data_IF_097021385821
#
_entry.id   IF_097021385821
#
_cell.length_a   1.000
_cell.length_b   1.000
_cell.length_c   1.000
_cell.angle_alpha   90.00
_cell.angle_beta   90.00
_cell.angle_gamma   90.00
#
_symmetry.space_group_name_H-M   'P 1'
#
loop_
_entity.id
_entity.type
_entity.pdbx_description
1 polymer ?
#
# COMPACT_ATOMS: atom_id res chain seq x y z
N UNK A 1 -5.69 39.72 -4.35
CA UNK A 1 -6.62 38.30 -4.56
C UNK A 1 -7.40 37.95 -3.27
N UNK A 2 -8.32 37.48 -3.68
CA UNK A 2 -9.52 37.22 -2.47
C UNK A 2 -8.54 35.74 -1.93
N UNK A 3 -8.88 35.93 -0.85
CA UNK A 3 -8.40 34.36 0.13
C UNK A 3 -8.96 33.84 -0.16
N UNK A 4 -8.50 32.26 -0.13
CA UNK A 4 -9.36 31.10 -0.99
C UNK A 4 -10.57 30.69 0.51
N UNK A 5 -11.48 30.23 0.16
CA UNK A 5 -12.85 30.45 0.81
C UNK A 5 -12.27 29.21 1.45
N UNK A 6 -12.40 29.05 2.80
CA UNK A 6 -12.04 28.06 3.91
C UNK A 6 -12.63 26.61 3.72
N UNK A 7 -14.09 26.18 2.83
CA UNK A 7 -14.20 24.89 2.21
C UNK A 7 -13.31 24.49 1.26
N UNK A 8 -13.00 25.13 0.50
CA UNK A 8 -11.71 24.40 -0.03
C UNK A 8 -10.46 24.20 -0.28
N UNK A 9 -10.25 24.27 1.03
CA UNK A 9 -8.81 24.10 2.21
C UNK A 9 -8.68 22.19 2.24
N UNK A 10 -7.90 21.41 2.03
CA UNK A 10 -7.28 20.47 2.34
C UNK A 10 -7.48 20.39 4.13
N UNK A 11 -6.92 21.41 4.13
CA UNK A 11 -5.57 21.89 5.71
C UNK A 11 -6.56 22.86 6.41
N UNK A 12 -7.00 22.56 7.62
CA UNK A 12 -6.98 23.30 8.50
C UNK A 12 -6.12 23.89 9.45
N UNK A 13 -5.90 25.28 9.97
CA UNK A 13 -5.20 25.75 10.66
C UNK A 13 -5.71 25.93 12.13
N UNK A 14 -5.37 25.71 13.30
CA UNK A 14 -6.00 26.12 14.90
C UNK A 14 -4.78 26.01 15.51
N UNK A 15 -4.79 26.86 16.74
CA UNK A 15 -4.33 26.77 17.95
C UNK A 15 -5.06 25.55 18.49
N UNK A 16 -4.23 24.36 19.23
CA UNK A 16 -4.65 23.25 19.99
C UNK A 16 -3.80 23.00 20.96
N UNK A 17 -4.48 22.24 22.06
CA UNK A 17 -3.19 21.61 23.24
C UNK A 17 -2.73 19.89 22.70
N UNK A 18 -1.69 19.99 22.50
CA UNK A 18 -0.65 18.91 21.83
C UNK A 18 0.03 18.43 23.02
N UNK A 19 -0.61 16.95 23.08
CA UNK A 19 0.27 15.50 23.77
C UNK A 19 1.37 15.31 22.92
N UNK A 20 2.59 15.79 23.63
CA UNK A 20 4.07 14.95 22.48
C UNK A 20 4.27 13.14 22.81
N UNK A 21 4.53 12.43 21.89
CA UNK A 21 4.01 11.37 22.17
C UNK A 21 4.85 10.54 22.31
N UNK A 22 6.06 11.29 22.85
CA UNK A 22 7.50 10.91 23.18
C UNK A 22 7.44 11.04 25.11
N UNK A 23 6.87 11.65 25.87
CA UNK A 23 7.12 12.40 27.01
C UNK A 23 5.71 12.71 27.07
N UNK A 24 4.92 12.44 26.66
CA UNK A 24 3.48 13.13 27.40
C UNK A 24 3.15 14.56 28.20
N UNK A 25 3.98 15.61 27.46
CA UNK A 25 3.91 17.03 28.13
C UNK A 25 2.84 17.37 26.85
N UNK A 26 2.30 17.94 27.78
CA UNK A 26 1.35 19.12 26.86
C UNK A 26 1.74 20.33 26.76
N UNK A 27 1.40 20.91 25.14
CA UNK A 27 2.04 22.53 24.91
C UNK A 27 0.43 22.65 24.17
N UNK A 28 0.11 24.37 23.95
CA UNK A 28 -0.46 25.12 23.48
C UNK A 28 0.48 25.17 21.87
N UNK A 29 -0.06 24.91 21.10
CA UNK A 29 1.03 25.50 19.28
C UNK A 29 -0.18 25.61 18.32
N UNK A 30 -0.01 26.09 17.34
CA UNK A 30 -0.56 26.72 16.51
C UNK A 30 0.00 25.14 15.39
N UNK A 31 -1.14 24.26 14.82
CA UNK A 31 -0.79 22.91 14.56
C UNK A 31 -1.63 23.23 12.93
N UNK A 32 -1.50 22.31 12.27
CA UNK A 32 -2.09 21.89 10.88
C UNK A 32 -2.58 20.14 10.72
N UNK A 33 -4.54 20.40 10.44
CA UNK A 33 -4.94 19.56 10.70
C UNK A 33 -5.40 19.03 9.64
N UNK A 34 -5.65 18.22 8.89
CA UNK A 34 -6.29 17.78 7.55
C UNK A 34 -7.52 17.55 7.83
N UNK A 35 -8.66 18.29 6.86
CA UNK A 35 -9.89 18.41 6.53
C UNK A 35 -10.32 17.04 6.28
N UNK A 36 -11.49 16.05 6.58
CA UNK A 36 -11.97 15.09 6.23
C UNK A 36 -12.96 15.37 5.35
N UNK A 37 -12.76 15.41 3.27
CA UNK A 37 -13.59 16.04 2.63
C UNK A 37 -14.75 15.24 2.45
N UNK A 38 -15.39 14.94 3.59
CA UNK A 38 -17.17 13.81 3.76
C UNK A 38 -17.37 14.33 5.15
N UNK A 39 -18.26 15.26 5.21
CA UNK A 39 -18.20 16.22 6.43
C UNK A 39 -20.04 15.11 7.23
N UNK A 40 -19.58 14.42 8.19
CA UNK A 40 -20.58 14.38 9.26
C UNK A 40 -19.46 13.99 10.37
N UNK A 41 -19.23 15.81 10.74
CA UNK A 41 -18.73 16.45 12.21
C UNK A 41 -20.04 15.86 13.04
N UNK A 42 -21.08 15.30 13.24
CA UNK A 42 -21.65 15.70 14.04
C UNK A 42 -22.14 14.28 14.62
N UNK A 43 -20.57 12.94 13.99
CA UNK A 43 -20.93 11.44 14.24
C UNK A 43 -20.08 11.40 15.36
N UNK A 44 -20.38 10.60 16.57
CA UNK A 44 -19.71 9.70 17.79
C UNK A 44 -17.97 9.56 17.49
N UNK A 45 -17.57 9.94 17.87
CA UNK A 45 -16.00 10.24 17.83
C UNK A 45 -15.73 8.36 17.95
N UNK A 46 -14.68 8.06 17.24
CA UNK A 46 -14.39 7.02 16.93
C UNK A 46 -13.72 6.36 18.79
N UNK A 47 -14.03 5.33 19.03
CA UNK A 47 -13.21 5.04 20.18
C UNK A 47 -12.28 4.09 19.80
N UNK A 48 -11.37 4.38 20.21
CA UNK A 48 -9.67 3.96 19.59
C UNK A 48 -10.14 1.91 20.02
N UNK A 49 -9.40 1.41 19.06
CA UNK A 49 -9.76 0.17 19.32
C UNK A 49 -8.96 -0.74 20.42
N UNK A 50 -9.63 -0.65 21.57
CA UNK A 50 -9.49 -1.34 23.14
C UNK A 50 -8.49 -2.59 22.92
N UNK A 51 -9.21 -3.69 21.76
CA UNK A 51 -8.46 -4.72 21.72
C UNK A 51 -7.20 -5.27 20.83
N UNK A 52 -6.33 -3.99 20.53
CA UNK A 52 -5.27 -3.62 20.44
C UNK A 52 -3.97 -3.55 21.04
N UNK A 53 -4.31 -2.97 22.33
CA UNK A 53 -3.52 -2.52 23.24
C UNK A 53 -3.19 -3.49 24.40
N UNK A 54 -3.54 -4.62 24.57
CA UNK A 54 -3.62 -5.46 25.65
C UNK A 54 -2.20 -6.70 24.83
N UNK A 55 -1.03 -6.53 25.00
CA UNK A 55 -0.15 -7.55 24.36
C UNK A 55 -0.30 -8.39 25.71
N UNK A 56 -1.15 -10.01 25.75
CA UNK A 56 -1.65 -10.55 26.61
C UNK A 56 0.07 -11.38 25.85
N UNK A 57 0.69 -11.43 26.54
CA UNK A 57 2.49 -12.18 25.93
C UNK A 57 1.76 -13.89 26.32
N UNK A 58 1.56 -14.42 25.15
CA UNK A 58 1.35 -15.99 25.34
C UNK A 58 2.31 -16.52 23.91
N UNK A 59 3.23 -17.25 25.04
CA UNK A 59 4.14 -17.80 24.18
C UNK A 59 3.50 -18.78 23.37
N UNK A 60 2.59 -19.65 22.96
CA UNK A 60 1.78 -20.11 22.19
C UNK A 60 1.86 -20.18 20.71
N UNK A 61 2.79 -20.82 19.76
CA UNK A 61 3.14 -20.42 18.86
C UNK A 61 2.14 -21.20 17.81
N UNK A 62 1.16 -21.26 17.56
CA UNK A 62 -0.28 -21.69 16.69
C UNK A 62 0.11 -21.51 15.60
N UNK A 63 1.06 -22.59 14.93
CA UNK A 63 1.09 -22.09 13.22
C UNK A 63 0.76 -22.14 12.31
N UNK A 64 0.16 -20.81 12.43
CA UNK A 64 -0.33 -20.40 10.77
C UNK A 64 0.47 -20.25 10.07
N UNK A 65 0.19 -20.67 9.01
CA UNK A 65 0.88 -20.86 7.35
C UNK A 65 0.17 -19.93 6.36
N UNK A 66 0.56 -18.94 6.16
CA UNK A 66 0.70 -17.64 4.95
C UNK A 66 0.79 -18.31 3.70
N UNK A 67 0.92 -18.32 2.57
CA UNK A 67 0.87 -18.93 1.44
C UNK A 67 0.69 -17.71 0.62
N UNK A 68 2.10 -17.09 0.12
CA UNK A 68 2.08 -15.65 -0.51
C UNK A 68 2.21 -15.93 -2.17
N UNK A 69 1.13 -15.76 -2.79
CA UNK A 69 1.18 -16.39 -4.41
C UNK A 69 1.75 -16.03 -5.42
N UNK A 70 1.96 -13.94 -4.80
CA UNK A 70 3.37 -13.14 -5.81
C UNK A 70 3.73 -13.75 -6.21
N UNK A 71 4.57 -14.68 -5.16
CA UNK A 71 5.61 -15.19 -6.09
C UNK A 71 5.80 -16.67 -6.40
N UNK A 72 5.24 -17.04 -7.74
CA UNK A 72 5.00 -18.34 -8.41
C UNK A 72 6.18 -19.26 -8.59
N UNK A 73 7.10 -19.27 -7.93
CA UNK A 73 8.09 -20.76 -7.85
C UNK A 73 9.21 -20.08 -6.73
N UNK A 74 8.58 -20.93 -6.04
CA UNK A 74 10.15 -20.82 -4.86
C UNK A 74 11.09 -21.70 -4.88
N UNK A 75 12.00 -20.58 -5.15
CA UNK A 75 12.87 -20.66 -4.97
C UNK A 75 13.75 -21.65 -3.70
N UNK A 76 14.15 -22.89 -3.62
CA UNK A 76 14.43 -23.96 -2.18
C UNK A 76 14.36 -24.04 -1.02
N UNK A 77 14.07 -22.96 -1.02
CA UNK A 77 13.76 -21.75 0.89
C UNK A 77 12.90 -21.17 1.68
N UNK A 78 11.48 -21.87 1.02
CA UNK A 78 10.50 -21.84 1.99
C UNK A 78 10.78 -21.12 3.40
N UNK A 79 11.09 -21.68 4.23
CA UNK A 79 11.35 -21.36 5.55
C UNK A 79 12.04 -19.83 5.80
N UNK A 80 13.36 -20.08 4.27
CA UNK A 80 14.16 -17.94 4.57
C UNK A 80 12.68 -17.31 3.92
N UNK A 81 12.01 -17.55 3.39
CA UNK A 81 10.62 -16.90 3.09
C UNK A 81 10.10 -16.57 3.89
N UNK A 82 9.48 -17.69 4.91
CA UNK A 82 8.49 -17.14 6.28
C UNK A 82 9.32 -16.47 7.38
N UNK A 83 10.96 -16.57 7.36
CA UNK A 83 12.07 -15.99 7.95
C UNK A 83 11.54 -14.92 7.54
N UNK A 84 11.67 -14.04 6.37
CA UNK A 84 11.32 -12.73 5.89
C UNK A 84 10.54 -12.17 6.35
N UNK A 85 9.49 -12.75 6.32
CA UNK A 85 7.72 -12.17 6.24
C UNK A 85 7.60 -12.38 7.73
N UNK A 86 8.28 -12.83 8.54
CA UNK A 86 7.82 -12.73 9.89
C UNK A 86 7.44 -11.57 10.73
N UNK A 87 8.25 -10.36 10.22
CA UNK A 87 8.11 -9.13 10.58
C UNK A 87 6.86 -8.60 9.90
N UNK A 88 6.32 -8.55 8.69
CA UNK A 88 4.97 -8.62 8.22
C UNK A 88 4.12 -9.41 9.10
N UNK A 89 4.29 -10.54 9.39
CA UNK A 89 3.30 -11.48 10.63
C UNK A 89 2.71 -10.40 11.76
N UNK A 90 4.09 -10.28 12.41
CA UNK A 90 3.79 -9.54 13.54
C UNK A 90 3.22 -8.35 13.46
N UNK A 91 3.43 -7.71 12.46
CA UNK A 91 3.14 -6.20 12.14
C UNK A 91 1.74 -6.27 11.93
N UNK A 92 1.08 -7.20 11.22
CA UNK A 92 -0.17 -7.40 11.22
C UNK A 92 -1.00 -7.95 12.20
N UNK A 93 -0.81 -8.13 13.49
CA UNK A 93 -1.13 -8.15 14.68
C UNK A 93 -2.21 -6.94 15.15
N UNK A 94 -0.62 -5.91 14.63
CA UNK A 94 -1.14 -4.24 15.35
C UNK A 94 -2.60 -3.79 13.95
N UNK A 95 -2.85 -4.46 12.77
CA UNK A 95 -3.35 -4.55 12.11
C UNK A 95 -4.97 -4.03 12.68
N UNK A 96 -5.60 -2.94 12.44
CA UNK A 96 -7.78 -2.92 12.51
C UNK A 96 -7.78 -2.31 11.13
N UNK A 97 -8.76 -3.65 10.95
CA UNK A 97 -9.64 -3.48 10.02
C UNK A 97 -10.41 -2.72 9.80
N UNK A 98 -11.25 -1.65 10.89
CA UNK A 98 -12.33 -0.80 10.76
C UNK A 98 -11.57 0.52 10.04
N UNK A 99 -10.00 0.80 10.57
CA UNK A 99 -9.90 1.80 9.95
C UNK A 99 -8.26 1.80 8.92
N UNK A 100 -8.48 0.47 8.69
CA UNK A 100 -7.01 0.12 7.37
C UNK A 100 -6.13 0.48 8.15
N UNK A 101 -5.68 0.28 9.77
CA UNK A 101 -4.82 1.27 9.80
C UNK A 101 -3.60 0.09 11.14
N UNK A 102 -2.58 0.37 10.77
CA UNK A 102 -1.75 -0.12 11.95
C UNK A 102 -1.47 0.38 13.06
N UNK A 103 -2.15 -0.11 14.39
CA UNK A 103 -2.40 0.72 15.56
C UNK A 103 -1.11 0.78 16.40
N UNK A 104 -0.26 1.37 16.70
CA UNK A 104 0.45 1.53 17.82
C UNK A 104 0.53 2.35 19.18
N UNK A 105 1.09 1.67 20.06
CA UNK A 105 1.13 2.63 20.87
C UNK A 105 1.11 4.23 21.37
N UNK A 106 2.04 4.67 20.26
CA UNK A 106 2.32 6.12 19.72
C UNK A 106 1.32 6.61 18.97
N UNK A 107 0.76 6.03 18.29
CA UNK A 107 0.06 6.43 17.23
C UNK A 107 -0.46 5.12 16.25
N UNK A 108 -1.77 5.55 15.20
CA UNK A 108 -1.95 5.01 13.92
C UNK A 108 -0.64 5.69 12.43
N UNK A 109 -0.45 4.28 11.69
CA UNK A 109 0.27 4.59 11.21
C UNK A 109 -0.09 3.37 9.92
N UNK A 110 -0.03 3.37 8.52
CA UNK A 110 -0.71 2.44 7.41
C UNK A 110 0.30 2.63 5.96
N UNK A 111 0.26 1.80 4.97
CA UNK A 111 0.77 1.85 3.94
C UNK A 111 -0.08 2.84 3.33
N UNK A 112 0.02 4.36 2.31
CA UNK A 112 -0.77 4.99 2.28
C UNK A 112 -0.24 5.29 0.55
N UNK A 113 -1.57 5.77 -0.28
CA UNK A 113 -1.65 5.97 -1.28
C UNK A 113 -0.07 7.06 -1.91
N UNK A 114 0.60 7.50 -0.95
CA UNK A 114 2.16 8.35 -1.02
C UNK A 114 3.05 7.28 -1.52
N UNK A 115 2.52 5.76 -0.27
CA UNK A 115 3.93 5.14 -0.28
C UNK A 115 4.13 4.36 -1.47
N UNK A 116 2.86 4.24 -1.99
CA UNK A 116 2.56 2.85 -3.11
C UNK A 116 2.67 3.89 -4.48
N UNK A 117 2.79 5.30 -4.68
CA UNK A 117 3.69 5.97 -5.28
C UNK A 117 4.26 6.00 -5.82
N UNK A 118 4.99 6.53 -4.53
CA UNK A 118 7.20 6.62 -4.48
C UNK A 118 7.33 5.21 -4.95
N UNK A 119 6.56 3.86 -4.43
CA UNK A 119 7.11 2.96 -4.97
C UNK A 119 6.96 2.46 -6.36
N UNK A 120 6.46 3.16 -6.72
CA UNK A 120 6.08 3.41 -8.54
C UNK A 120 5.05 3.10 -9.46
N UNK A 121 4.02 3.43 -8.30
CA UNK A 121 2.48 3.30 -9.19
C UNK A 121 2.15 4.52 -9.38
N UNK A 122 0.93 4.96 -10.21
CA UNK A 122 0.57 6.02 -10.71
C UNK A 122 -0.67 6.05 -9.44
N UNK A 123 -0.91 7.24 -8.39
CA UNK A 123 -2.09 7.66 -8.30
C UNK A 123 -3.18 8.09 -8.94
N UNK A 124 -2.86 9.17 -10.19
CA UNK A 124 -3.43 9.94 -11.40
C UNK A 124 -3.73 8.62 -12.71
N UNK A 125 -4.76 9.68 -13.14
CA UNK A 125 -4.76 9.08 -14.55
C UNK A 125 -6.49 7.90 -14.99
N UNK A 126 -6.37 7.10 -15.89
CA UNK A 126 -7.67 6.76 -15.97
C UNK A 126 -7.51 4.75 -15.44
N UNK A 127 -9.34 4.92 -15.46
CA UNK A 127 -9.42 3.61 -14.34
C UNK A 127 -8.68 2.65 -14.96
N UNK A 128 -8.01 1.56 -13.73
CA UNK A 128 -7.95 0.17 -14.27
C UNK A 128 -9.06 -0.78 -15.02
N UNK A 129 -10.01 0.13 -14.51
CA UNK A 129 -11.27 -1.12 -15.40
C UNK A 129 -11.55 -0.20 -16.90
N UNK A 130 -11.06 0.79 -17.29
CA UNK A 130 -11.11 1.70 -18.42
C UNK A 130 -11.35 0.53 -19.82
N UNK A 131 -12.57 0.71 -20.24
CA UNK A 131 -12.26 -0.26 -21.63
C UNK A 131 -11.66 -0.21 -22.77
N UNK A 132 -11.28 -1.17 -23.44
CA UNK A 132 -10.77 -1.46 -24.98
C UNK A 132 -11.66 -1.12 -26.23
N UNK A 133 -11.44 0.39 -26.44
CA UNK A 133 -12.44 1.11 -27.26
C UNK A 133 -11.94 1.30 -28.56
N UNK A 134 -10.49 0.97 -28.99
CA UNK A 134 -9.22 1.12 -30.10
C UNK A 134 -8.78 0.22 -30.61
N UNK A 135 -9.50 -0.19 -31.99
CA UNK A 135 -8.68 -1.49 -32.72
C UNK A 135 -7.24 -1.51 -32.63
N UNK A 136 -6.42 -0.48 -32.11
CA UNK A 136 -4.99 -0.82 -32.07
C UNK A 136 -5.00 -1.12 -30.57
N UNK A 137 -5.88 -0.91 -29.53
CA UNK A 137 -5.55 -1.51 -28.41
C UNK A 137 -5.63 -2.78 -27.89
N UNK A 138 -6.79 -3.28 -28.96
CA UNK A 138 -7.98 -4.83 -29.02
C UNK A 138 -6.27 -5.21 -29.62
N UNK A 139 -5.82 -5.03 -30.58
CA UNK A 139 -4.59 -5.71 -31.65
C UNK A 139 -3.60 -5.64 -30.45
N UNK A 140 -2.88 -5.05 -29.51
CA UNK A 140 -1.84 -5.18 -28.66
C UNK A 140 -2.48 -5.94 -27.90
N UNK A 141 -4.03 -6.42 -27.18
CA UNK A 141 -3.87 -7.33 -26.00
C UNK A 141 -4.40 -8.84 -26.65
N UNK A 142 -4.47 -8.52 -27.78
CA UNK A 142 -4.59 -9.68 -29.04
C UNK A 142 -3.26 -10.66 -29.10
N UNK A 143 -2.15 -9.65 -29.70
CA UNK A 143 -1.11 -9.74 -29.22
C UNK A 143 -0.39 -10.59 -28.03
N UNK A 144 -0.29 -10.11 -27.00
CA UNK A 144 -0.48 -10.19 -25.56
C UNK A 144 -0.95 -11.60 -25.43
N UNK A 145 -2.16 -11.98 -25.50
CA UNK A 145 -3.19 -13.72 -25.51
C UNK A 145 -2.11 -14.38 -25.91
N UNK A 146 -2.40 -13.76 -27.24
CA UNK A 146 -1.35 -15.19 -28.48
C UNK A 146 -0.21 -15.32 -27.51
N UNK A 147 0.61 -14.33 -27.07
CA UNK A 147 1.96 -14.85 -27.05
C UNK A 147 2.15 -15.59 -25.58
N UNK A 148 0.78 -15.66 -24.51
CA UNK A 148 0.67 -15.89 -23.74
C UNK A 148 0.60 -17.26 -23.85
N UNK A 149 -0.92 -17.35 -24.98
CA UNK A 149 -0.99 -18.90 -25.12
C UNK A 149 -0.15 -19.65 -25.59
N UNK A 150 0.76 -19.44 -26.34
CA UNK A 150 2.04 -19.92 -27.41
C UNK A 150 3.09 -20.37 -25.75
N UNK A 151 3.10 -19.69 -25.00
CA UNK A 151 4.03 -20.12 -23.95
C UNK A 151 3.34 -21.52 -22.60
N UNK A 152 1.82 -21.41 -22.94
CA UNK A 152 1.06 -22.06 -22.04
C UNK A 152 1.65 -23.43 -22.77
N UNK A 153 1.08 -23.40 -24.52
CA UNK A 153 1.07 -24.58 -25.02
C UNK A 153 2.53 -25.15 -25.53
N UNK A 154 3.85 -24.31 -25.73
CA UNK A 154 5.20 -24.64 -25.18
C UNK A 154 5.67 -25.50 -23.74
N UNK A 155 5.47 -25.16 -22.77
CA UNK A 155 5.59 -26.23 -21.67
C UNK A 155 4.98 -27.34 -21.20
N UNK A 156 4.38 -28.14 -21.69
CA UNK A 156 2.52 -28.58 -21.90
C UNK A 156 2.72 -28.55 -19.72
N UNK A 157 2.76 -27.33 -19.42
CA UNK A 157 2.28 -26.54 -17.89
C UNK A 157 1.60 -25.19 -17.90
N UNK A 158 1.24 -24.94 -16.96
CA UNK A 158 1.26 -23.51 -16.91
C UNK A 158 1.67 -22.72 -17.60
N UNK A 159 1.52 -21.41 -18.64
CA UNK A 159 2.88 -20.32 -18.95
C UNK A 159 3.77 -20.10 -17.48
N UNK A 160 4.95 -20.61 -17.44
CA UNK A 160 5.63 -20.24 -16.64
C UNK A 160 6.65 -18.96 -16.64
N UNK A 161 6.99 -18.25 -15.32
CA UNK A 161 7.66 -17.04 -15.77
C UNK A 161 8.69 -17.11 -16.14
N UNK A 162 9.71 -18.22 -15.98
CA UNK A 162 10.58 -17.91 -16.42
C UNK A 162 10.85 -18.34 -18.39
N UNK A 163 9.81 -19.17 -18.72
CA UNK A 163 9.54 -18.90 -20.09
C UNK A 163 9.67 -17.90 -20.38
N UNK A 164 8.43 -17.07 -19.93
CA UNK A 164 8.34 -15.57 -20.53
C UNK A 164 9.19 -14.70 -20.18
N UNK A 165 10.10 -14.86 -19.29
CA UNK A 165 11.34 -14.25 -19.30
C UNK A 165 12.49 -14.40 -20.79
N UNK A 166 12.93 -15.32 -20.36
CA UNK A 166 13.39 -16.01 -22.00
C UNK A 166 13.17 -15.87 -22.85
N UNK A 167 11.81 -15.77 -23.36
CA UNK A 167 10.84 -15.34 -24.38
C UNK A 167 11.28 -13.74 -24.84
N UNK A 168 11.03 -12.80 -24.23
CA UNK A 168 11.20 -11.55 -24.26
C UNK A 168 12.36 -10.25 -23.46
N UNK A 169 12.73 -11.03 -22.51
CA UNK A 169 13.54 -9.95 -21.34
C UNK A 169 15.22 -9.51 -22.54
N UNK A 170 15.41 -10.01 -23.43
CA UNK A 170 16.16 -9.96 -24.40
C UNK A 170 16.06 -9.95 -25.42
N UNK A 171 14.60 -9.61 -26.09
CA UNK A 171 14.22 -9.57 -27.24
C UNK A 171 14.25 -7.79 -27.90
N UNK A 172 14.18 -6.76 -26.81
CA UNK A 172 14.99 -5.36 -27.17
C UNK A 172 13.63 -4.63 -27.67
N UNK A 173 12.75 -5.21 -28.48
CA UNK A 173 11.13 -4.20 -29.10
C UNK A 173 10.06 -4.92 -28.42
N UNK A 174 9.94 -5.41 -27.21
CA UNK A 174 8.20 -5.59 -27.31
C UNK A 174 8.22 -4.95 -25.94
N UNK A 175 7.79 -3.86 -25.40
CA UNK A 175 7.46 -3.05 -24.22
C UNK A 175 6.19 -3.52 -23.81
N UNK A 176 5.15 -3.54 -24.60
CA UNK A 176 4.17 -4.89 -24.14
C UNK A 176 4.19 -6.20 -23.39
N UNK A 177 5.16 -6.87 -23.37
CA UNK A 177 5.29 -8.14 -23.00
C UNK A 177 6.40 -7.58 -21.36
N UNK A 178 6.93 -6.51 -21.67
CA UNK A 178 7.51 -6.48 -20.45
C UNK A 178 6.39 -5.70 -19.19
N UNK A 179 5.71 -5.07 -19.44
CA UNK A 179 4.19 -4.34 -19.13
C UNK A 179 3.69 -5.48 -18.36
N UNK A 180 3.00 -6.36 -19.15
CA UNK A 180 2.55 -7.87 -18.92
C UNK A 180 3.15 -8.62 -17.48
N UNK A 181 4.34 -8.41 -17.64
CA UNK A 181 5.15 -9.06 -17.02
C UNK A 181 5.03 -8.37 -15.46
N UNK A 182 5.49 -7.24 -15.67
CA UNK A 182 5.35 -6.01 -14.92
C UNK A 182 4.48 -6.40 -13.45
N UNK A 183 2.85 -6.14 -14.15
CA UNK A 183 1.93 -6.14 -13.88
C UNK A 183 1.75 -7.35 -13.05
N UNK A 184 1.68 -8.72 -14.03
CA UNK A 184 0.88 -9.71 -13.14
C UNK A 184 1.81 -10.56 -11.89
N UNK A 185 2.83 -9.70 -11.99
CA UNK A 185 3.77 -10.33 -11.00
C UNK A 185 4.11 -9.25 -9.97
N UNK A 186 4.03 -8.16 -10.23
CA UNK A 186 4.74 -7.05 -8.97
C UNK A 186 3.45 -6.19 -8.53
N UNK A 187 2.88 -5.84 -9.55
CA UNK A 187 1.51 -5.07 -9.43
C UNK A 187 -0.02 -5.80 -8.93
N UNK A 188 -0.31 -6.38 -9.54
CA UNK A 188 -1.35 -7.39 -9.39
C UNK A 188 -1.25 -9.02 -9.97
N UNK A 189 -0.78 -9.31 -8.74
CA UNK A 189 -0.70 -11.28 -8.43
C UNK A 189 -1.62 -11.97 -8.51
N UNK A 190 -2.48 -11.27 -9.42
CA UNK A 190 -4.08 -12.17 -9.65
C UNK A 190 -3.68 -13.26 -10.33
N UNK A 191 -4.58 -14.50 -9.77
CA UNK A 191 -4.68 -15.96 -10.84
C UNK A 191 -6.52 -15.84 -11.43
N UNK A 192 -6.03 -15.36 -12.71
CA UNK A 192 -7.16 -15.53 -13.35
C UNK A 192 -7.59 -17.23 -14.34
N UNK A 193 -5.97 -17.23 -14.43
CA UNK A 193 -5.99 -18.52 -15.66
C UNK A 193 -5.27 -17.90 -16.75
N UNK A 194 -5.83 -17.07 -17.15
CA UNK A 194 -5.18 -16.58 -18.61
C UNK A 194 -4.91 -14.70 -18.48
N UNK A 195 -4.63 -14.04 -18.01
CA UNK A 195 -4.35 -12.68 -17.21
C UNK A 195 -5.50 -11.55 -17.80
N UNK A 196 -6.38 -12.33 -18.47
CA UNK A 196 -7.82 -11.36 -18.55
C UNK A 196 -7.88 -10.13 -18.21
N UNK A 197 -7.77 -10.42 -16.80
CA UNK A 197 -7.60 -8.68 -15.63
C UNK A 197 -6.85 -8.06 -15.89
N UNK A 198 -5.61 -8.39 -16.15
CA UNK A 198 -4.34 -7.64 -16.53
C UNK A 198 -3.83 -7.12 -18.19
N UNK A 199 -4.06 -8.29 -18.91
CA UNK A 199 -3.90 -8.34 -20.62
C UNK A 199 -4.64 -6.61 -20.82
N UNK A 200 -5.81 -6.03 -20.45
CA UNK A 200 -6.39 -5.13 -20.83
C UNK A 200 -5.18 -3.65 -19.89
N UNK A 201 -4.93 -3.70 -19.13
CA UNK A 201 -4.19 -2.75 -18.23
C UNK A 201 -2.95 -2.68 -19.31
N UNK A 202 -2.12 -3.67 -19.50
CA UNK A 202 -1.12 -3.82 -19.76
C UNK A 202 -1.31 -3.19 -21.94
N UNK A 203 -2.11 -3.55 -22.11
CA UNK A 203 -2.60 -2.92 -23.47
C UNK A 203 -2.58 -1.14 -23.32
N UNK A 204 -3.26 -0.22 -21.93
CA UNK A 204 -3.35 0.52 -21.83
C UNK A 204 -2.02 1.38 -21.91
N UNK A 205 -1.43 0.73 -21.14
CA UNK A 205 0.05 1.26 -20.29
C UNK A 205 1.10 1.44 -21.51
N UNK A 206 1.13 0.49 -22.62
CA UNK A 206 1.74 0.15 -23.52
C UNK A 206 1.39 1.06 -24.78
N UNK A 207 0.22 1.65 -24.95
CA UNK A 207 0.21 2.79 -25.62
C UNK A 207 0.44 4.04 -24.76
N UNK A 208 1.20 4.41 -23.84
CA UNK A 208 1.50 5.39 -23.18
C UNK A 208 0.06 5.84 -22.31
N UNK A 209 -1.10 5.43 -21.83
CA UNK A 209 -2.16 5.70 -21.50
C UNK A 209 -1.89 5.83 -19.38
N UNK A 210 -1.69 6.83 -19.21
CA UNK A 210 -1.47 7.19 -17.51
C UNK A 210 -2.62 6.10 -16.47
N UNK A 211 -2.63 4.69 -16.21
CA UNK A 211 -3.69 4.63 -15.29
C UNK A 211 -3.78 4.36 -13.62
N UNK A 212 -4.77 5.06 -13.16
CA UNK A 212 -4.22 5.27 -11.41
C UNK A 212 -4.55 3.82 -10.62
N UNK A 213 -3.04 3.17 -11.05
CA UNK A 213 -2.39 1.56 -10.93
C UNK A 213 -2.69 1.50 -8.66
N UNK A 214 -2.28 3.13 -8.09
CA UNK A 214 -1.81 2.74 -6.57
C UNK A 214 -2.98 2.48 -6.09
N UNK A 215 -4.50 3.30 -6.33
CA UNK A 215 -6.17 3.28 -5.50
C UNK A 215 -6.13 1.34 -5.38
N UNK A 216 -6.15 0.77 -6.88
CA UNK A 216 -5.98 -0.44 -7.06
C UNK A 216 -5.43 -1.54 -6.36
N UNK A 217 -4.47 -1.57 -6.27
CA UNK A 217 -3.18 -1.97 -5.28
C UNK A 217 -3.20 -1.72 -4.01
N UNK A 218 -3.42 -0.82 -3.31
CA UNK A 218 -3.49 -0.03 -1.94
C UNK A 218 -4.87 -0.84 -1.31
N UNK A 219 -6.41 -0.99 -1.90
CA UNK A 219 -6.96 -1.81 -1.86
C UNK A 219 -6.73 -2.88 -1.65
N UNK A 220 -6.07 -4.16 -2.31
CA UNK A 220 -5.65 -5.12 -2.40
C UNK A 220 -5.07 -5.59 -0.92
N UNK A 221 -4.17 -4.70 -1.02
CA UNK A 221 -3.57 -4.74 0.42
C UNK A 221 -4.09 -4.37 1.48
N UNK A 222 -4.63 -3.59 2.11
CA UNK A 222 -5.93 -3.26 2.95
C UNK A 222 -6.94 -4.64 2.77
N UNK A 223 -7.67 -5.15 2.20
CA UNK A 223 -8.54 -6.56 2.35
C UNK A 223 -7.57 -7.44 2.58
N UNK A 224 -6.39 -7.55 2.23
CA UNK A 224 -5.15 -8.52 2.51
C UNK A 224 -5.00 -8.44 4.00
N UNK A 225 -4.58 -7.54 4.40
CA UNK A 225 -4.29 -7.52 5.79
C UNK A 225 -5.02 -7.91 6.50
N UNK A 226 -6.43 -7.00 6.21
CA UNK A 226 -7.58 -7.52 7.18
C UNK A 226 -8.02 -9.23 7.43
N UNK A 227 -7.81 -9.73 6.04
CA UNK A 227 -7.60 -11.41 5.81
C UNK A 227 -6.90 -11.82 6.89
N UNK A 228 -5.88 -11.35 6.96
CA UNK A 228 -4.71 -11.78 7.44
C UNK A 228 -4.91 -11.92 9.39
N UNK A 229 -5.28 -10.42 9.23
CA UNK A 229 -5.60 -10.11 10.82
C UNK A 229 -6.66 -11.48 11.73
N UNK A 230 -7.91 -11.12 10.49
CA UNK A 230 -8.69 -12.00 10.79
C UNK A 230 -8.54 -13.92 11.02
N UNK A 231 -7.34 -13.99 10.07
CA UNK A 231 -7.06 -15.77 10.13
C UNK A 231 -5.79 -15.93 11.72
N UNK A 232 -5.30 -14.86 12.14
CA UNK A 232 -5.00 -14.91 13.12
C UNK A 232 -5.93 -14.44 14.38
N UNK A 233 -6.55 -13.55 14.45
CA UNK A 233 -8.00 -14.06 15.75
C UNK A 233 -8.26 -15.51 15.64
N UNK A 234 -8.44 -15.93 14.36
CA UNK A 234 -9.27 -17.42 14.78
C UNK A 234 -8.43 -18.40 15.05
N UNK A 235 -7.30 -18.15 14.61
CA UNK A 235 -6.20 -19.25 14.81
C UNK A 235 -5.98 -19.24 16.62
N UNK A 236 -5.74 -18.08 17.42
CA UNK A 236 -5.54 -17.69 18.82
C UNK A 236 -7.20 -18.67 19.42
N UNK A 237 -8.15 -17.96 18.98
CA UNK A 237 -9.31 -18.85 19.67
C UNK A 237 -9.03 -19.95 19.65
N UNK A 238 -9.01 -21.07 18.13
CA UNK A 238 -9.14 -22.77 18.25
C UNK A 238 -7.39 -22.95 18.86
N UNK A 239 -6.25 -22.57 19.29
CA UNK A 239 -5.49 -22.63 20.51
C UNK A 239 -5.72 -23.37 21.48
N UNK A 240 -7.23 -23.26 21.92
CA UNK A 240 -7.80 -23.76 23.28
C UNK A 240 -8.44 -25.14 22.88
N UNK A 241 -9.11 -25.37 21.70
CA UNK A 241 -9.04 -26.56 21.30
C UNK A 241 -8.29 -27.68 21.01
N UNK A 242 -7.89 -28.65 21.46
CA UNK A 242 -7.09 -29.66 20.94
C UNK A 242 -7.08 -30.38 19.91
N UNK A 243 -6.27 -29.71 19.03
CA UNK A 243 -7.02 -29.82 18.16
C UNK A 243 -5.60 -29.44 16.59
N UNK A 244 -4.73 -29.61 16.05
CA UNK A 244 -3.67 -28.78 15.70
C UNK A 244 -4.32 -28.77 13.88
N UNK A 245 -5.16 -27.67 13.66
CA UNK A 245 -5.59 -27.60 12.70
C UNK A 245 -4.76 -25.88 11.93
N UNK A 246 -3.88 -26.52 11.16
CA UNK A 246 -3.67 -25.19 10.29
C UNK A 246 -4.39 -24.45 9.27
N UNK A 247 -4.59 -23.39 9.98
CA UNK A 247 -5.41 -22.34 8.79
C UNK A 247 -4.49 -21.71 8.16
N UNK A 248 -4.75 -22.40 6.47
CA UNK A 248 -3.93 -21.83 5.69
C UNK A 248 -4.60 -20.47 5.13
N UNK A 249 -4.02 -19.23 5.36
CA UNK A 249 -4.49 -17.96 4.51
C UNK A 249 -3.81 -17.43 2.76
N UNK A 250 -4.21 -17.61 1.79
CA UNK A 250 -3.61 -17.36 0.52
C UNK A 250 -3.31 -16.24 0.70
N UNK A 251 -2.21 -15.62 0.41
CA UNK A 251 -2.18 -13.88 0.17
C UNK A 251 -1.86 -13.67 -1.14
N UNK A 252 -2.95 -13.20 -1.73
CA UNK A 252 -2.16 -12.72 -3.78
C UNK A 252 -2.11 -11.57 -3.31
N UNK A 253 -1.31 -10.86 -3.09
CA UNK A 253 -0.79 -9.52 -3.18
C UNK A 253 0.16 -9.38 -3.22
N UNK A 254 1.01 -7.90 -3.88
CA UNK A 254 2.50 -7.48 -3.74
C UNK A 254 2.79 -6.94 -2.09
N UNK A 255 2.90 -7.72 -1.34
CA UNK A 255 3.29 -7.42 0.08
C UNK A 255 4.88 -7.39 0.32
N UNK A 256 5.50 -7.62 -0.21
CA UNK A 256 6.57 -6.66 -0.65
C UNK A 256 6.84 -4.97 -0.79
N UNK A 257 5.57 -4.63 -1.29
CA UNK A 257 5.36 -2.99 -0.75
C UNK A 257 4.91 -3.08 0.37
N UNK A 258 4.13 -3.58 1.33
CA UNK A 258 4.18 -3.57 2.62
C UNK A 258 5.20 -4.10 3.95
N UNK A 259 6.23 -4.78 3.07
CA UNK A 259 7.62 -4.93 3.29
C UNK A 259 8.75 -3.90 3.01
N UNK A 260 8.96 -3.23 2.06
CA UNK A 260 9.41 -1.74 1.61
C UNK A 260 9.42 -0.93 2.91
N UNK A 261 7.31 -0.57 2.86
CA UNK A 261 7.60 0.44 3.78
C UNK A 261 7.91 0.24 5.15
N UNK A 262 7.85 -1.07 5.47
CA UNK A 262 8.33 -1.52 6.93
C UNK A 262 9.58 -0.75 6.97
N UNK A 263 10.36 -1.13 6.28
CA UNK A 263 11.87 -0.97 6.02
C UNK A 263 12.37 0.80 6.17
N UNK A 264 11.33 1.22 6.02
CA UNK A 264 11.25 2.95 5.16
C UNK A 264 11.18 3.10 6.85
N UNK A 265 9.87 3.02 7.41
CA UNK A 265 9.68 4.08 8.14
C UNK A 265 9.98 2.98 10.26
N UNK A 266 10.60 1.97 9.53
CA UNK A 266 10.99 1.11 11.22
C UNK A 266 12.80 0.98 10.98
N UNK A 267 13.49 1.93 11.18
CA UNK A 267 15.02 1.73 11.46
C UNK A 267 15.47 0.64 11.92
N UNK A 268 14.89 -0.33 13.00
CA UNK A 268 15.04 -0.92 13.86
C UNK A 268 15.00 -2.30 13.34
N UNK A 269 13.50 -2.01 12.24
CA UNK A 269 13.38 -3.69 11.35
C UNK A 269 13.99 -3.64 9.77
N UNK A 270 14.60 -2.83 9.40
CA UNK A 270 15.43 -2.49 8.20
C UNK A 270 16.82 -3.30 8.09
N UNK A 271 17.02 -4.29 6.66
CA UNK A 271 18.69 -4.42 6.74
C UNK A 271 19.35 -3.03 6.37
N UNK A 272 20.65 -3.43 5.73
CA UNK A 272 21.46 -2.51 5.16
C UNK A 272 21.14 -1.68 4.18
N UNK A 273 20.33 -0.38 4.14
CA UNK A 273 20.02 -0.01 2.21
C UNK A 273 20.71 -0.24 1.48
N UNK A 274 21.16 -0.48 0.14
CA UNK A 274 21.51 -0.36 -0.74
C UNK A 274 22.10 0.86 -1.33
N UNK A 275 22.98 1.13 -1.59
CA UNK A 275 22.87 2.84 -2.87
C UNK A 275 22.06 2.48 -3.78
N UNK A 276 21.48 3.98 -4.10
CA UNK A 276 20.21 3.77 -5.35
C UNK A 276 21.50 4.68 -6.12
N UNK A 277 21.37 4.67 -7.66
CA UNK A 277 21.70 5.44 -8.69
C UNK A 277 20.69 7.00 -9.36
N UNK A 278 20.87 7.94 -9.73
CA UNK A 278 19.99 8.26 -10.48
C UNK A 278 19.28 7.60 -11.14
N UNK A 279 17.75 7.55 -11.21
CA UNK A 279 17.16 7.45 -12.05
C UNK A 279 16.07 5.90 -11.83
N UNK A 280 16.87 4.98 -10.59
CA UNK A 280 16.71 4.21 -10.41
C UNK A 280 15.01 4.09 -9.13
N UNK A 281 14.05 2.71 -9.38
CA UNK A 281 12.98 3.12 -8.80
C UNK A 281 13.17 2.78 -7.21
N UNK A 282 12.72 3.37 -5.84
CA UNK A 282 12.95 3.85 -4.83
C UNK A 282 13.46 1.97 -3.92
N UNK A 283 12.28 0.84 -4.70
CA UNK A 283 12.50 0.17 -4.04
C UNK A 283 13.52 -1.04 -4.33
N UNK A 284 14.15 -0.08 -5.38
CA UNK A 284 15.97 -0.88 -5.70
C UNK A 284 17.03 -0.90 -4.37
N UNK A 285 16.37 0.13 -3.36
CA UNK A 285 17.32 0.21 -2.04
C UNK A 285 17.11 -0.66 -1.55
N UNK A 286 15.84 -1.92 -1.49
CA UNK A 286 15.82 -2.89 -1.10
C UNK A 286 15.77 -3.91 -1.63
N UNK A 287 16.50 -4.25 -2.83
CA UNK A 287 16.49 -4.96 -3.90
C UNK A 287 17.46 -6.28 -2.81
N UNK A 288 16.99 -7.88 -3.31
CA UNK A 288 18.46 -8.74 -2.68
C UNK A 288 18.30 -8.72 -1.15
N UNK A 289 17.98 -7.99 -0.37
CA UNK A 289 17.96 -7.56 0.79
C UNK A 289 17.60 -9.04 2.09
N UNK A 290 17.76 -9.36 3.19
CA UNK A 290 17.49 -10.04 3.59
C UNK A 290 18.43 -9.67 4.84
N UNK A 291 16.97 -9.74 6.25
CA UNK A 291 17.42 -9.55 7.52
C UNK A 291 17.06 -10.48 8.12
N UNK A 292 18.11 -11.26 8.81
CA UNK A 292 17.87 -12.45 9.89
C UNK A 292 16.96 -11.83 10.81
N UNK A 293 16.02 -12.45 11.21
CA UNK A 293 14.76 -12.45 12.19
C UNK A 293 15.46 -12.02 13.47
N UNK A 294 15.13 -11.47 14.27
CA UNK A 294 15.14 -11.18 15.34
C UNK A 294 14.08 -11.47 16.59
N UNK A 295 14.52 -12.17 17.28
CA UNK A 295 13.50 -13.27 18.09
C UNK A 295 12.52 -12.78 18.53
N UNK A 296 12.36 -11.15 18.83
CA UNK A 296 11.37 -10.24 19.40
C UNK A 296 10.85 -9.02 18.51
N UNK A 297 10.48 -9.35 17.05
CA UNK A 297 9.93 -8.32 16.38
C UNK A 297 8.61 -7.24 16.64
N UNK A 298 8.02 -7.89 17.76
CA UNK A 298 6.56 -7.13 18.52
C UNK A 298 7.23 -5.88 19.51
N UNK A 299 8.41 -6.81 20.32
CA UNK A 299 8.85 -5.79 21.20
C UNK A 299 10.01 -4.80 20.52
N UNK A 300 10.87 -5.00 19.41
CA UNK A 300 11.30 -4.41 18.80
C UNK A 300 10.26 -3.33 18.15
N UNK A 301 9.11 -3.30 17.53
CA UNK A 301 8.44 -2.42 17.33
C UNK A 301 7.33 -1.39 18.30
N UNK A 302 7.25 -2.24 19.24
CA UNK A 302 6.24 -1.63 20.15
C UNK A 302 7.33 -0.36 21.15
N UNK A 303 8.93 -0.94 21.06
CA UNK A 303 9.78 -0.20 21.70
C UNK A 303 10.69 0.96 20.78
N UNK A 304 10.03 1.63 19.44
CA UNK A 304 10.43 2.25 18.52
C UNK A 304 10.08 3.24 18.19
N UNK A 305 8.68 3.89 19.13
CA UNK A 305 8.62 5.20 19.26
C UNK A 305 9.30 6.27 19.10
N UNK A 306 10.54 6.20 19.28
CA UNK A 306 11.79 7.42 19.37
C UNK A 306 11.92 6.93 18.16
N UNK A 307 12.32 6.00 17.26
CA UNK A 307 13.01 5.53 16.40
C UNK A 307 12.07 5.53 14.93
N UNK A 308 11.00 5.36 15.23
CA UNK A 308 9.63 5.64 14.30
C UNK A 308 10.27 7.17 13.06
N UNK A 309 10.18 7.19 12.03
CA UNK A 309 10.31 7.61 11.00
C UNK A 309 8.52 8.01 10.52
N UNK A 310 8.08 9.04 10.35
CA UNK A 310 6.75 9.33 10.09
C UNK A 310 6.32 9.96 8.67
N UNK A 311 7.81 10.45 7.90
CA UNK A 311 8.10 11.27 6.79
C UNK A 311 9.60 10.32 5.99
N UNK A 312 9.38 9.13 5.54
CA UNK A 312 10.68 8.09 5.56
C UNK A 312 11.42 9.33 4.16
N UNK A 313 10.05 10.13 2.99
CA UNK A 313 10.22 10.71 1.79
C UNK A 313 10.66 12.25 1.90
N UNK A 314 10.97 12.77 3.00
CA UNK A 314 11.84 13.91 2.95
C UNK A 314 13.14 14.18 3.03
N UNK A 315 13.65 12.84 3.82
CA UNK A 315 15.21 12.90 3.55
C UNK A 315 15.87 13.26 2.37
N UNK A 316 16.86 14.43 2.50
CA UNK A 316 17.46 14.33 0.86
C UNK A 316 18.31 13.73 1.26
N UNK A 317 18.47 11.91 0.79
CA UNK A 317 19.61 11.30 1.02
C UNK A 317 19.69 10.69 -0.35
N UNK A 318 18.82 11.30 -1.35
CA UNK A 318 19.23 10.57 -2.98
C UNK A 318 17.76 11.59 -3.76
N UNK A 319 18.61 12.04 -5.19
CA UNK A 319 17.73 12.86 -5.92
C UNK A 319 16.50 12.20 -7.00
N UNK A 320 15.89 11.21 -6.15
CA UNK A 320 14.79 10.26 -6.80
C UNK A 320 13.42 10.59 -6.04
N UNK A 321 13.45 11.39 -5.48
CA UNK A 321 12.12 12.09 -4.94
C UNK A 321 11.82 13.74 -5.60
N UNK A 322 10.35 13.99 -6.11
CA UNK A 322 9.82 14.96 -6.54
C UNK A 322 9.97 16.21 -5.62
N UNK A 323 11.59 16.86 -6.06
CA UNK A 323 12.29 17.73 -5.32
C UNK A 323 11.23 19.01 -5.64
N UNK A 324 9.99 19.16 -6.06
CA UNK A 324 9.20 20.06 -5.64
C UNK A 324 8.72 19.95 -4.57
N UNK A 325 7.61 18.73 -5.00
CA UNK A 325 6.66 18.42 -3.63
C UNK A 325 7.49 18.47 -1.84
N UNK A 326 8.68 18.11 -1.81
CA UNK A 326 9.49 17.85 -0.48
C UNK A 326 10.59 18.99 -0.20
N UNK A 327 10.29 19.96 0.36
CA UNK A 327 10.73 21.52 0.36
C UNK A 327 11.54 21.25 1.64
N UNK A 328 12.17 21.65 2.23
CA UNK A 328 13.07 22.32 3.93
C UNK A 328 12.03 22.81 4.88
N UNK A 329 11.41 23.77 3.88
CA UNK A 329 10.51 24.87 4.57
C UNK A 329 8.64 24.88 4.19
N UNK A 330 8.15 24.82 4.53
CA UNK A 330 6.69 24.99 4.40
C UNK A 330 6.02 26.28 3.96
N UNK A 331 5.20 25.64 2.41
CA UNK A 331 4.97 26.78 1.76
C UNK A 331 3.81 25.96 1.04
N UNK A 332 3.06 27.04 1.03
CA UNK A 332 1.19 27.24 0.76
C UNK A 332 1.34 26.99 -0.93
N UNK A 333 0.71 25.58 -1.82
CA UNK A 333 0.68 26.04 -2.94
C UNK A 333 -0.76 25.89 -3.34
N UNK A 334 -1.48 26.64 -4.35
CA UNK A 334 -2.45 26.92 -5.01
C UNK A 334 -2.63 25.41 -5.96
N UNK A 335 -3.48 24.17 -5.54
CA UNK A 335 -3.53 23.21 -6.80
C UNK A 335 -5.30 23.76 -7.80
N UNK A 336 -4.49 24.08 -8.91
CA UNK A 336 -5.20 24.04 -9.88
C UNK A 336 -5.13 23.26 -11.07
N UNK A 337 -6.11 22.99 -12.09
CA UNK A 337 -5.65 22.55 -13.16
C UNK A 337 -4.25 22.76 -14.11
N UNK A 338 -3.23 23.88 -13.64
CA UNK A 338 -2.23 23.96 -14.10
C UNK A 338 -0.73 23.93 -12.96
N UNK A 339 -1.68 23.25 -11.84
CA UNK A 339 -0.31 22.71 -10.93
C UNK A 339 0.68 21.66 -11.26
N UNK A 340 0.40 20.79 -12.02
CA UNK A 340 1.21 19.75 -12.16
C UNK A 340 0.40 18.40 -11.36
N UNK A 341 1.05 17.11 -11.88
CA UNK A 341 0.73 16.14 -12.21
C UNK A 341 1.07 15.59 -10.18
N UNK A 342 2.18 16.18 -10.05
CA UNK A 342 2.68 15.57 -8.35
C UNK A 342 1.75 16.21 -7.38
N UNK A 343 1.62 17.37 -7.13
CA UNK A 343 0.82 18.40 -6.51
C UNK A 343 -0.63 17.53 -6.57
N UNK A 344 -1.61 17.83 -7.60
CA UNK A 344 -2.85 16.80 -7.96
C UNK A 344 -2.99 15.44 -6.78
N UNK A 345 -1.81 14.57 -7.11
CA UNK A 345 -0.81 13.39 -6.87
C UNK A 345 -1.12 13.45 -5.28
N UNK A 346 0.06 14.65 -4.40
CA UNK A 346 -0.37 14.53 -3.05
C UNK A 346 -2.28 14.86 -2.88
N UNK A 347 -2.25 15.80 -3.29
CA UNK A 347 -3.76 16.11 -3.14
C UNK A 347 -4.66 14.60 -2.56
N UNK A 348 -4.40 13.87 -3.64
CA UNK A 348 -5.66 12.66 -3.91
C UNK A 348 -4.89 11.55 -2.73
N UNK A 349 -3.71 11.78 -2.53
CA UNK A 349 -2.85 10.77 -0.99
C UNK A 349 -3.51 11.30 -0.04
N UNK A 350 -3.83 12.71 0.20
CA UNK A 350 -4.63 13.58 1.45
C UNK A 350 -6.01 13.26 1.64
N UNK A 351 -6.81 12.96 0.53
CA UNK A 351 -8.00 13.10 0.33
C UNK A 351 -8.76 11.39 0.81
N UNK A 352 -9.64 11.30 1.79
CA UNK A 352 -10.80 10.55 1.91
C UNK A 352 -11.06 10.15 0.89
N UNK A 353 -11.27 8.64 0.92
CA UNK A 353 -11.97 7.83 -1.10
C UNK A 353 -12.13 6.58 -0.21
N UNK A 354 -12.86 6.14 -1.59
CA UNK A 354 -13.32 4.50 -1.43
C UNK A 354 -12.41 3.77 -2.47
N UNK A 355 -11.47 3.12 -2.34
CA UNK A 355 -10.36 2.25 -3.45
C UNK A 355 -11.00 1.03 -3.33
N UNK A 356 -10.81 0.80 -4.89
CA UNK A 356 -11.41 -0.38 -5.92
C UNK A 356 -10.39 -1.42 -6.21
N UNK A 357 -10.35 -2.32 -6.03
CA UNK A 357 -9.11 -3.11 -6.26
C UNK A 357 -10.02 -4.29 -7.55
N UNK A 358 -9.30 -4.47 -8.08
CA UNK A 358 -9.40 -5.35 -9.37
C UNK A 358 -9.70 -7.06 -8.74
N UNK A 359 -9.90 -7.37 -7.83
CA UNK A 359 -11.07 -8.05 -6.81
C UNK A 359 -12.24 -8.04 -6.66
N UNK A 360 -13.02 -8.86 -7.17
CA UNK A 360 -14.56 -8.39 -6.86
C UNK A 360 -15.28 -8.38 -5.36
N UNK A 361 -15.73 -7.26 -5.69
CA UNK A 361 -16.00 -6.49 -4.88
C UNK A 361 -15.40 -6.01 -3.30
N UNK A 362 -14.45 -5.62 -4.17
CA UNK A 362 -13.03 -5.08 -2.95
C UNK A 362 -13.26 -3.74 -3.08
N UNK A 363 -13.98 -3.03 -2.10
CA UNK A 363 -14.08 -1.35 -2.16
C UNK A 363 -13.48 -1.55 -0.82
N UNK A 364 -12.93 -0.93 -0.41
CA UNK A 364 -12.05 -0.42 1.03
C UNK A 364 -12.21 0.99 1.17
N UNK A 365 -12.48 1.50 2.54
CA UNK A 365 -11.62 2.83 3.04
C UNK A 365 -10.38 3.25 2.92
N UNK A 366 -10.17 4.22 2.52
CA UNK A 366 -8.90 5.35 2.88
C UNK A 366 -8.99 5.91 3.47
N UNK A 367 -8.66 6.17 4.83
CA UNK A 367 -8.90 7.52 6.02
C UNK A 367 -7.57 8.00 6.44
N UNK A 368 -6.93 8.63 5.31
CA UNK A 368 -5.63 9.80 5.52
C UNK A 368 -5.60 10.29 6.44
N UNK A 369 -6.71 10.87 6.91
CA UNK A 369 -7.19 11.66 8.43
C UNK A 369 -6.60 11.05 9.35
N UNK A 370 -6.36 9.78 9.92
CA UNK A 370 -6.29 8.57 10.59
C UNK A 370 -4.73 8.75 11.22
N UNK A 371 -4.28 9.03 9.60
CA UNK A 371 -2.20 8.54 9.67
C UNK A 371 -1.70 10.42 9.27
N UNK A 372 -2.20 11.28 9.95
CA UNK A 372 -1.34 13.04 9.25
C UNK A 372 -0.54 13.07 9.36
N UNK A 373 -0.11 12.47 10.25
CA UNK A 373 1.70 12.44 11.12
C UNK A 373 2.42 12.04 9.59
N UNK A 374 2.26 11.15 8.94
CA UNK A 374 2.69 10.47 8.10
C UNK A 374 2.89 11.92 6.29
N UNK A 375 1.74 12.43 6.80
CA UNK A 375 2.01 13.48 5.70
C UNK A 375 2.52 15.10 6.31
N UNK A 376 2.94 14.99 7.60
CA UNK A 376 3.66 15.92 7.94
C UNK A 376 2.72 16.82 9.19
N UNK A 377 1.27 16.53 9.59
CA UNK A 377 0.80 17.44 9.89
C UNK A 377 -0.07 16.61 11.31
N UNK A 378 -0.56 17.71 12.09
CA UNK A 378 -1.05 17.26 13.32
C UNK A 378 -2.06 16.05 13.44
N UNK A 379 -1.94 15.16 14.49
CA UNK A 379 -3.24 14.24 14.33
C UNK A 379 -4.01 14.81 15.33
N UNK A 380 -5.48 14.86 14.40
CA UNK A 380 -6.25 14.98 15.19
C UNK A 380 -6.97 13.64 16.02
N UNK A 381 -8.47 13.75 16.78
CA UNK A 381 -8.85 12.22 16.90
C UNK A 381 -9.69 12.05 15.94
N UNK A 382 -9.63 10.85 15.51
CA UNK A 382 -10.27 10.66 14.03
C UNK A 382 -11.57 10.36 13.89
N UNK A 383 -12.15 11.84 13.23
CA UNK A 383 -13.46 11.51 13.14
C UNK A 383 -14.37 10.33 11.92
N UNK A 384 -15.53 10.21 11.98
CA UNK A 384 -16.64 9.47 11.00
C UNK A 384 -16.30 9.76 9.92
N UNK A 385 -15.81 8.91 9.19
CA UNK A 385 -15.67 9.25 7.61
C UNK A 385 -17.03 8.35 7.17
N UNK A 386 -18.51 8.40 6.93
CA UNK A 386 -19.43 7.43 6.26
C UNK A 386 -18.82 6.65 4.83
N UNK A 387 -19.14 5.30 5.07
CA UNK A 387 -18.88 4.50 4.54
C UNK A 387 -20.32 5.19 3.01
N UNK A 388 -19.80 5.07 1.54
CA UNK A 388 -21.05 5.71 0.56
C UNK A 388 -21.22 3.62 0.24
N UNK A 389 -20.73 2.81 0.19
CA UNK A 389 -21.01 1.32 0.19
C UNK A 389 -21.86 1.34 -0.83
N UNK A 390 -21.21 1.98 -2.22
CA UNK A 390 -21.45 2.20 -3.82
C UNK A 390 -21.10 1.06 -4.63
N UNK A 391 -21.44 1.17 -5.68
CA UNK A 391 -20.94 -0.33 -6.70
C UNK A 391 -19.88 0.51 -6.98
N UNK A 392 -18.75 -0.62 -7.35
CA UNK A 392 -17.35 -0.01 -7.64
C UNK A 392 -17.18 1.38 -9.02
N UNK A 393 -18.01 1.54 -9.80
CA UNK A 393 -18.31 2.56 -10.65
C UNK A 393 -18.23 4.31 -9.42
N UNK A 394 -18.99 4.02 -8.56
CA UNK A 394 -19.45 5.42 -7.79
C UNK A 394 -18.24 5.70 -7.17
N UNK A 395 -17.46 4.35 -6.11
CA UNK A 395 -16.05 4.43 -5.53
C UNK A 395 -15.23 4.90 -6.68
N UNK A 396 -14.99 4.92 -7.69
CA UNK A 396 -14.18 5.26 -8.40
C UNK A 396 -14.32 6.54 -9.02
N UNK A 397 -15.17 7.25 -9.07
CA UNK A 397 -15.80 8.60 -10.14
C UNK A 397 -15.50 9.24 -8.69
N UNK A 398 -16.06 8.65 -7.34
CA UNK A 398 -15.40 9.76 -5.88
C UNK A 398 -14.29 9.59 -5.91
N UNK A 399 -13.38 8.66 -6.21
CA UNK A 399 -11.68 8.44 -6.38
C UNK A 399 -11.37 9.63 -7.35
N UNK A 400 -11.54 9.68 -8.68
CA UNK A 400 -11.26 10.43 -8.95
C UNK A 400 -11.93 12.33 -9.36
#
# INVERSE_FOLDING_TARGET
>A
MASPSEDNLTMKVREDEMISPLNGVSSIKIAHFLRPSVTSVDGPVFEPPLDSVNPTMIDNSVPLKANFVGWRHPQKDWKTLVNRMQSLHRVAEKWCSKTNTFVFPWGEATITLEDIMILGCYVLGDSVFSPIEDLELEMIKEKLHKAQSDIIRVNAKKACQSAWMIKFMKCGSKIEHEAFHWLSRFVFPIYDGEGRTVLPIAAHLTRGTKLALAPAVLASIYKKLSSLKGALVASRKLGTRKGKVVHLVKLTVPFQLVQAWVWEIFPALRPKPNSTELGEPRLARWHGLKKVGTENVLLDIDRSAKDFIWRPYTRAENNSLPHMVYKEKDYWVLVDSCSGDEFEGLVRCCRSSELVSLEVGCIEQYLPHCVTMQFGMAQDLPGRVARVNGRFKIAWRNYT
#
